data_IF_346213368501
#
_entry.id   IF_346213368501
#
_cell.length_a   1.000
_cell.length_b   1.000
_cell.length_c   1.000
_cell.angle_alpha   90.00
_cell.angle_beta   90.00
_cell.angle_gamma   90.00
#
_symmetry.space_group_name_H-M   'P 1'
#
loop_
_entity.id
_entity.type
_entity.pdbx_description
1 polymer ?
#
# COMPACT_ATOMS: atom_id res chain seq x y z
N UNK A 1 33.65 9.18 -21.04
CA UNK A 1 32.93 8.05 -20.23
C UNK A 1 32.15 8.23 -18.88
N UNK A 2 31.37 7.70 -18.70
CA UNK A 2 30.39 8.16 -17.46
C UNK A 2 31.75 7.42 -16.61
N UNK A 3 31.76 8.33 -14.97
CA UNK A 3 32.66 7.54 -14.38
C UNK A 3 31.73 6.38 -13.63
N UNK A 4 32.42 5.31 -12.81
CA UNK A 4 31.87 4.10 -12.69
C UNK A 4 30.62 4.60 -11.47
N UNK A 5 30.49 5.12 -10.89
CA UNK A 5 29.38 5.75 -9.92
C UNK A 5 28.37 6.07 -10.92
N UNK A 6 28.58 7.15 -11.24
CA UNK A 6 27.29 7.78 -12.48
C UNK A 6 26.65 6.23 -13.32
N UNK A 7 27.53 5.44 -13.62
CA UNK A 7 26.86 4.30 -13.69
C UNK A 7 26.03 3.39 -13.28
N UNK A 8 26.80 3.02 -12.43
CA UNK A 8 25.99 2.37 -11.32
C UNK A 8 24.70 3.14 -10.76
N UNK A 9 24.87 4.61 -11.03
CA UNK A 9 23.27 4.91 -10.48
C UNK A 9 22.33 5.07 -11.56
N UNK A 10 22.48 4.97 -12.50
CA UNK A 10 21.70 4.84 -13.73
C UNK A 10 20.91 3.20 -13.65
N UNK A 11 22.17 2.31 -13.24
CA UNK A 11 21.76 1.10 -13.36
C UNK A 11 20.68 0.67 -12.38
N UNK A 12 20.93 0.98 -11.09
CA UNK A 12 20.13 1.03 -10.06
C UNK A 12 18.84 1.64 -10.02
N UNK A 13 18.86 3.12 -10.23
CA UNK A 13 17.33 4.00 -11.33
C UNK A 13 16.81 3.14 -11.91
N UNK A 14 17.15 2.41 -13.42
CA UNK A 14 16.53 1.68 -14.10
C UNK A 14 15.92 0.22 -13.26
N UNK A 15 17.09 -0.66 -12.90
CA UNK A 15 16.09 -1.44 -12.40
C UNK A 15 15.56 -1.35 -11.49
N UNK A 16 15.08 -0.02 -10.53
CA UNK A 16 14.38 0.00 -9.18
C UNK A 16 13.04 0.68 -10.26
N UNK A 17 13.09 1.41 -11.52
CA UNK A 17 11.62 1.94 -12.22
C UNK A 17 10.99 0.60 -13.47
N UNK A 18 12.00 -0.48 -13.88
CA UNK A 18 11.65 -1.73 -14.10
C UNK A 18 11.05 -2.54 -13.10
N UNK A 19 11.10 -2.68 -11.82
CA UNK A 19 10.65 -3.61 -11.00
C UNK A 19 9.64 -3.35 -10.05
N UNK A 20 9.43 -1.67 -10.28
CA UNK A 20 7.70 -0.96 -9.74
C UNK A 20 7.04 -1.11 -10.94
N UNK A 21 7.31 -0.47 -12.15
CA UNK A 21 7.05 -1.57 -13.18
C UNK A 21 6.12 -2.32 -13.67
N UNK A 22 7.23 -3.73 -13.15
CA UNK A 22 6.01 -4.90 -13.05
C UNK A 22 5.43 -5.33 -12.05
N UNK A 23 5.85 -4.55 -10.92
CA UNK A 23 4.90 -4.67 -9.93
C UNK A 23 3.83 -4.09 -9.99
N UNK A 24 3.67 -2.81 -9.99
CA UNK A 24 2.43 -2.51 -10.91
C UNK A 24 1.29 -2.84 -12.29
N UNK A 25 2.34 -3.69 -12.81
CA UNK A 25 1.64 -4.66 -14.06
C UNK A 25 0.72 -5.84 -13.36
N UNK A 26 1.89 -6.35 -11.82
CA UNK A 26 0.71 -7.09 -11.88
C UNK A 26 0.01 -7.23 -10.21
N UNK A 27 0.04 -5.58 -10.38
CA UNK A 27 -1.37 -5.32 -9.47
C UNK A 27 -2.41 -5.04 -10.18
N UNK A 28 -1.91 -5.05 -11.73
CA UNK A 28 -3.44 -3.98 -12.25
C UNK A 28 -3.85 -5.24 -12.46
N UNK A 29 -3.32 -6.33 -13.04
CA UNK A 29 -3.92 -7.86 -13.58
C UNK A 29 -4.21 -8.36 -12.28
N UNK A 30 -4.34 -8.02 -11.09
CA UNK A 30 -4.82 -9.00 -10.07
C UNK A 30 -6.82 -8.91 -9.61
N UNK A 31 -7.21 -9.87 -9.39
CA UNK A 31 -9.04 -10.10 -9.09
C UNK A 31 -8.88 -8.71 -8.04
N UNK A 32 -9.79 -8.08 -8.28
CA UNK A 32 -10.51 -7.29 -6.86
C UNK A 32 -10.73 -8.70 -5.89
N UNK A 33 -10.54 -8.69 -4.32
CA UNK A 33 -11.06 -9.54 -3.49
C UNK A 33 -11.18 -8.49 -2.28
N UNK A 34 -11.25 -9.48 -1.02
CA UNK A 34 -11.05 -8.89 0.37
C UNK A 34 -12.65 -8.17 0.85
N UNK A 35 -13.79 -8.70 0.57
CA UNK A 35 -14.92 -8.02 0.66
C UNK A 35 -14.68 -6.51 0.03
N UNK A 36 -14.19 -6.27 -0.93
CA UNK A 36 -14.19 -5.21 -1.14
C UNK A 36 -15.70 -4.36 -1.92
N UNK A 37 -16.47 -5.09 -2.14
CA UNK A 37 -17.70 -4.66 -2.17
C UNK A 37 -18.81 -4.63 -0.88
N UNK A 38 -18.57 -5.27 0.04
CA UNK A 38 -19.13 -4.88 1.45
C UNK A 38 -18.92 -3.86 1.86
N UNK A 39 -17.43 -3.47 1.38
CA UNK A 39 -16.73 -2.36 1.88
C UNK A 39 -17.22 -0.92 1.69
N UNK A 40 -16.92 -0.79 0.27
CA UNK A 40 -17.39 0.53 -0.95
C UNK A 40 -19.03 0.81 -0.50
N UNK A 41 -19.94 -0.44 -0.63
CA UNK A 41 -20.83 -0.92 -0.35
C UNK A 41 -21.20 -0.81 0.67
N UNK A 42 -21.40 -0.38 1.79
CA UNK A 42 -21.44 -0.93 3.48
C UNK A 42 -22.81 -1.62 3.21
N UNK A 43 -22.39 -2.96 3.31
CA UNK A 43 -23.16 -3.53 3.71
C UNK A 43 -23.76 -3.88 5.39
N UNK A 44 -25.12 -4.20 5.34
CA UNK A 44 -25.66 -4.02 6.62
C UNK A 44 -24.37 -3.71 8.39
N UNK A 45 -24.06 -5.47 8.21
CA UNK A 45 -23.05 -5.70 8.83
C UNK A 45 -21.42 -4.41 8.79
N UNK A 46 -21.31 -3.90 8.10
CA UNK A 46 -20.22 -2.88 8.19
C UNK A 46 -20.64 -1.46 8.53
N UNK A 47 -21.94 -1.35 8.45
CA UNK A 47 -22.62 0.08 8.96
C UNK A 47 -22.25 0.36 10.57
N UNK A 48 -22.20 -1.17 11.26
CA UNK A 48 -22.11 -0.75 12.72
C UNK A 48 -20.44 0.02 13.20
N UNK A 49 -19.55 -1.04 12.10
CA UNK A 49 -18.42 -0.52 12.29
C UNK A 49 -18.17 0.78 12.18
N UNK A 50 -18.38 1.32 11.40
CA UNK A 50 -18.72 2.73 10.57
C UNK A 50 -19.10 3.38 11.70
N UNK A 51 -20.27 3.26 12.65
CA UNK A 51 -20.61 4.86 13.49
C UNK A 51 -19.93 4.40 14.60
N UNK A 52 -18.87 3.60 15.23
CA UNK A 52 -18.34 3.09 16.45
C UNK A 52 -17.05 3.31 15.86
N UNK A 53 -16.07 4.41 15.68
CA UNK A 53 -14.82 4.53 15.49
C UNK A 53 -13.84 4.18 16.49
N UNK A 54 -14.44 3.75 17.71
CA UNK A 54 -12.96 3.76 18.76
C UNK A 54 -13.33 2.21 19.18
N UNK A 55 -14.48 1.29 18.42
CA UNK A 55 -14.90 0.47 19.15
C UNK A 55 -15.72 -0.24 20.95
N UNK A 56 -16.39 1.23 20.87
CA UNK A 56 -16.88 1.65 22.52
C UNK A 56 -17.87 0.88 22.53
N UNK A 57 -18.60 0.54 21.80
CA UNK A 57 -19.94 -0.04 22.03
C UNK A 57 -19.72 -1.24 22.26
N UNK A 58 -18.42 -1.88 22.09
CA UNK A 58 -18.15 -3.49 22.19
C UNK A 58 -17.72 -3.56 23.18
N UNK A 59 -17.21 -2.72 23.61
CA UNK A 59 -16.52 -2.68 25.45
C UNK A 59 -17.26 -2.13 26.50
N UNK A 60 -18.20 -1.27 26.28
CA UNK A 60 -19.27 -0.83 27.45
C UNK A 60 -21.05 -0.85 27.26
N UNK A 61 -21.23 -1.67 25.73
CA UNK A 61 -22.60 -2.00 26.09
C UNK A 61 -22.50 -3.65 25.57
N UNK A 62 -21.55 -4.44 25.51
CA UNK A 62 -21.20 -5.85 25.02
C UNK A 62 -22.24 -6.00 23.43
N UNK A 63 -22.08 -4.68 22.69
CA UNK A 63 -22.55 -5.09 21.17
C UNK A 63 -21.09 -6.24 20.12
N UNK A 64 -22.10 -6.39 19.48
CA UNK A 64 -21.19 -7.39 18.82
C UNK A 64 -21.66 -7.44 17.37
N UNK A 65 -20.21 -6.64 16.60
CA UNK A 65 -20.59 -6.94 15.34
C UNK A 65 -18.98 -7.00 14.95
N UNK A 66 -19.04 -6.96 13.28
CA UNK A 66 -17.32 -7.72 12.71
C UNK A 66 -16.56 -6.69 12.80
N UNK A 67 -15.27 -6.76 13.31
CA UNK A 67 -13.68 -5.84 12.93
C UNK A 67 -14.13 -4.58 13.86
N UNK A 68 -14.56 -4.62 15.27
CA UNK A 68 -14.75 -3.11 15.72
C UNK A 68 -13.55 -2.62 16.02
N UNK A 69 -12.42 -3.16 15.90
CA UNK A 69 -10.94 -2.43 15.77
C UNK A 69 -10.86 -1.87 14.74
N UNK A 70 -11.54 -2.24 13.32
CA UNK A 70 -10.95 -1.93 12.38
C UNK A 70 -11.74 -0.74 11.35
N UNK A 71 -12.39 0.36 12.45
CA UNK A 71 -12.59 1.65 11.50
C UNK A 71 -12.26 2.41 10.71
N UNK A 72 -10.40 2.61 10.91
CA UNK A 72 -9.84 3.42 9.99
C UNK A 72 -9.61 2.83 8.88
N UNK A 73 -9.56 1.48 8.90
CA UNK A 73 -9.21 0.31 7.68
C UNK A 73 -10.04 1.05 6.66
N UNK A 74 -11.45 0.33 7.27
CA UNK A 74 -12.95 0.31 6.53
C UNK A 74 -13.12 1.90 5.67
N UNK A 75 -12.73 3.12 6.38
CA UNK A 75 -13.49 4.36 6.04
C UNK A 75 -12.03 5.07 5.10
N UNK A 76 -10.87 4.33 5.28
CA UNK A 76 -9.70 4.77 4.40
C UNK A 76 -10.15 3.89 2.89
N UNK A 77 -10.47 2.85 2.93
CA UNK A 77 -10.39 1.53 1.55
C UNK A 77 -11.90 2.34 1.29
N UNK A 78 -12.87 2.22 2.26
CA UNK A 78 -14.46 2.69 1.38
C UNK A 78 -14.48 4.40 0.71
N UNK A 79 -13.21 5.34 1.40
CA UNK A 79 -13.10 6.48 0.87
C UNK A 79 -12.17 7.07 -0.10
N UNK A 80 -11.01 5.92 -0.37
CA UNK A 80 -10.59 5.96 -1.61
C UNK A 80 -11.22 5.46 -2.72
N UNK A 81 -11.64 4.33 -2.68
CA UNK A 81 -12.87 3.35 -3.78
C UNK A 81 -13.92 3.95 -4.40
N UNK A 82 -14.40 5.19 -3.37
CA UNK A 82 -15.45 6.11 -4.07
C UNK A 82 -15.07 6.74 -4.01
N UNK A 83 -13.61 7.50 -4.75
CA UNK A 83 -13.19 8.78 -4.92
C UNK A 83 -12.23 8.17 -6.28
N UNK A 84 -11.29 7.63 -5.96
CA UNK A 84 -10.65 7.67 -7.04
C UNK A 84 -10.66 6.84 -8.50
N UNK A 85 -11.69 5.78 -8.19
CA UNK A 85 -12.00 5.08 -9.69
C UNK A 85 -12.99 6.11 -10.50
N UNK A 86 -13.63 6.77 -9.71
CA UNK A 86 -14.62 7.97 -10.60
C UNK A 86 -13.71 9.17 -11.41
N UNK A 87 -12.35 9.42 -10.66
CA UNK A 87 -11.88 10.31 -10.66
C UNK A 87 -10.98 9.77 -12.60
N UNK A 88 -10.37 8.77 -12.15
CA UNK A 88 -9.60 7.34 -13.55
C UNK A 88 -11.03 7.48 -14.16
N UNK A 89 -12.17 7.27 -14.46
CA UNK A 89 -12.92 7.35 -15.13
C UNK A 89 -12.75 8.62 -16.31
N UNK A 90 -12.04 9.33 -16.13
CA UNK A 90 -12.29 10.51 -17.19
C UNK A 90 -11.29 10.26 -18.36
N UNK A 91 -10.28 8.80 -18.05
CA UNK A 91 -9.24 8.66 -19.02
C UNK A 91 -9.16 7.09 -19.31
N UNK A 92 -10.35 6.20 -18.17
CA UNK A 92 -10.55 4.84 -18.55
C UNK A 92 -11.89 4.49 -18.36
N UNK A 93 -11.94 3.18 -19.23
CA UNK A 93 -13.21 2.48 -18.71
C UNK A 93 -13.79 2.60 -17.68
N UNK A 94 -15.31 2.28 -16.69
CA UNK A 94 -15.40 2.27 -15.07
C UNK A 94 -15.02 1.43 -14.63
N UNK A 95 -14.78 -0.36 -15.15
CA UNK A 95 -14.16 -1.47 -14.97
C UNK A 95 -12.81 -1.38 -14.43
N UNK A 96 -12.04 -0.65 -15.31
CA UNK A 96 -10.68 -1.00 -15.70
C UNK A 96 -10.18 0.07 -14.66
N UNK A 97 -10.82 1.42 -14.88
CA UNK A 97 -10.47 2.72 -13.42
C UNK A 97 -10.64 1.83 -11.81
N UNK A 98 -10.89 0.81 -11.36
CA UNK A 98 -11.16 -0.01 -10.37
C UNK A 98 -9.68 -0.87 -10.26
N UNK A 99 -9.53 -1.38 -11.06
CA UNK A 99 -8.13 -2.32 -11.24
C UNK A 99 -7.18 -1.23 -11.45
N UNK A 100 -7.05 0.02 -11.79
CA UNK A 100 -6.15 1.36 -11.99
C UNK A 100 -6.00 1.80 -10.52
N UNK A 101 -7.08 1.78 -9.65
CA UNK A 101 -7.34 2.58 -8.92
C UNK A 101 -6.22 1.76 -7.94
N UNK A 102 -6.90 0.04 -8.01
CA UNK A 102 -6.24 -0.95 -7.07
C UNK A 102 -4.56 -0.92 -7.47
N UNK A 103 -4.24 -0.59 -8.48
CA UNK A 103 -2.69 -0.94 -9.00
C UNK A 103 -2.07 0.57 -8.48
N UNK A 104 -2.54 1.73 -8.26
CA UNK A 104 -2.07 2.96 -7.96
C UNK A 104 -2.48 2.88 -6.16
N UNK A 105 -2.99 2.37 -5.75
CA UNK A 105 -3.05 2.16 -4.00
C UNK A 105 -1.52 1.09 -3.60
N UNK A 106 -1.47 0.38 -4.21
CA UNK A 106 -0.72 -1.12 -4.01
C UNK A 106 0.97 -0.54 -4.15
N UNK A 107 0.75 0.44 -5.22
CA UNK A 107 2.39 0.95 -5.66
C UNK A 107 2.44 1.99 -4.57
N UNK A 108 1.95 2.74 -4.76
CA UNK A 108 1.88 3.77 -3.90
C UNK A 108 2.48 3.91 -2.52
N UNK A 109 1.45 2.59 -1.89
CA UNK A 109 1.82 1.96 0.18
C UNK A 109 2.95 1.34 -0.28
N UNK A 110 3.66 0.52 -1.61
CA UNK A 110 4.87 -0.12 -1.89
C UNK A 110 5.91 1.13 -1.44
N UNK A 111 6.18 1.53 -2.49
CA UNK A 111 7.23 2.85 -2.80
C UNK A 111 7.15 3.54 -1.30
N UNK A 112 5.83 4.05 -0.61
CA UNK A 112 6.08 4.64 1.06
C UNK A 112 6.75 3.44 1.97
N UNK A 113 6.61 2.55 1.39
CA UNK A 113 7.43 1.53 2.65
C UNK A 113 8.73 1.30 2.40
N UNK A 114 8.98 1.02 1.22
CA UNK A 114 10.23 1.40 0.51
C UNK A 114 11.15 2.34 1.11
N UNK A 115 10.47 3.35 0.62
CA UNK A 115 11.25 5.04 1.08
C UNK A 115 11.41 5.26 2.20
N UNK A 116 10.02 4.85 3.76
CA UNK A 116 10.33 4.63 4.51
C UNK A 116 11.74 4.13 5.38
N UNK A 117 11.78 2.41 4.45
CA UNK A 117 13.13 1.72 5.02
C UNK A 117 14.73 1.85 4.81
N UNK A 118 14.10 2.87 3.85
CA UNK A 118 15.37 3.38 3.25
C UNK A 118 16.01 4.47 4.20
N UNK A 119 14.71 5.31 4.76
CA UNK A 119 15.50 6.37 5.38
C UNK A 119 15.59 5.66 7.15
N UNK A 120 15.27 4.67 7.14
CA UNK A 120 15.30 3.81 8.84
C UNK A 120 16.86 3.53 8.80
N UNK A 121 17.32 2.98 7.56
CA UNK A 121 18.98 2.06 7.19
C UNK A 121 19.63 3.14 6.72
N UNK A 122 19.59 4.25 6.20
CA UNK A 122 20.36 5.12 5.17
C UNK A 122 20.62 6.49 5.83
N UNK A 123 19.79 6.87 6.67
CA UNK A 123 18.76 8.22 6.99
C UNK A 123 19.13 9.07 5.74
N UNK A 124 19.58 8.84 4.96
CA UNK A 124 19.39 9.79 3.04
C UNK A 124 18.10 10.35 2.71
N UNK A 125 17.90 11.28 2.77
CA UNK A 125 16.64 11.89 2.43
C UNK A 125 16.65 12.31 0.74
N UNK A 126 18.39 12.03 -0.03
CA UNK A 126 18.12 12.35 -1.30
C UNK A 126 18.15 11.15 -2.45
N UNK A 127 17.13 11.31 -2.93
CA UNK A 127 16.44 9.70 -3.43
C UNK A 127 17.29 9.26 -5.17
N UNK A 128 18.51 10.30 -5.35
CA UNK A 128 18.87 9.96 -6.34
C UNK A 128 20.76 9.84 -6.05
N UNK A 129 21.00 9.74 -4.68
CA UNK A 129 22.40 9.43 -4.10
C UNK A 129 22.47 7.98 -3.43
N UNK A 130 23.06 7.35 -3.91
CA UNK A 130 23.68 5.54 -4.03
C UNK A 130 23.58 5.74 -2.90
N UNK A 131 23.59 6.21 -1.31
CA UNK A 131 23.01 5.90 -0.05
C UNK A 131 21.93 5.41 0.24
N UNK A 132 21.08 6.32 -0.86
CA UNK A 132 19.58 5.80 -1.09
C UNK A 132 19.12 4.64 -2.06
N UNK A 133 20.05 4.99 -3.26
CA UNK A 133 19.48 3.94 -3.73
C UNK A 133 19.83 2.34 -3.97
N UNK A 134 21.70 2.66 -3.36
CA UNK A 134 21.80 0.60 -2.89
C UNK A 134 20.66 0.03 -1.76
N UNK A 135 20.54 0.68 -0.74
CA UNK A 135 19.63 0.10 0.22
C UNK A 135 18.11 -0.13 -0.99
N UNK A 136 17.61 1.21 -1.45
CA UNK A 136 16.42 0.81 -1.87
C UNK A 136 15.93 -0.35 -3.07
N UNK A 137 17.34 -0.53 -3.99
CA UNK A 137 17.81 -1.81 -5.14
C UNK A 137 18.01 -3.04 -4.00
N UNK A 138 18.60 -3.26 -2.65
CA UNK A 138 18.40 -4.27 -1.95
C UNK A 138 16.95 -5.05 -1.34
N UNK A 139 16.43 -3.30 -1.07
CA UNK A 139 14.83 -3.86 -0.23
C UNK A 139 13.52 -4.54 -1.08
N UNK A 140 13.48 -3.69 -2.64
CA UNK A 140 12.27 -4.10 -3.15
C UNK A 140 12.14 -5.42 -3.90
N UNK A 141 13.00 -6.39 -4.03
CA UNK A 141 12.78 -7.29 -4.47
C UNK A 141 12.26 -8.46 -2.93
N UNK A 142 12.09 -7.92 -1.93
CA UNK A 142 11.44 -8.67 -0.81
C UNK A 142 9.92 -7.98 -0.80
N UNK A 143 9.57 -6.88 -1.65
CA UNK A 143 7.94 -6.62 -1.76
C UNK A 143 7.40 -7.28 -3.38
N UNK A 144 7.56 -8.86 -3.52
CA UNK A 144 6.98 -9.67 -4.50
C UNK A 144 5.55 -10.33 -3.73
N UNK A 145 5.01 -9.13 -5.09
CA UNK A 145 3.17 -9.87 -4.65
C UNK A 145 2.87 -11.44 -4.68
N UNK A 146 3.47 -12.44 -5.67
CA UNK A 146 3.04 -13.52 -5.87
C UNK A 146 3.54 -14.52 -4.02
N UNK A 147 4.82 -13.88 -3.56
CA UNK A 147 5.09 -14.13 -2.52
C UNK A 147 5.71 -16.07 -2.49
N UNK A 148 6.53 -16.51 -1.30
CA UNK A 148 6.81 -17.32 -1.49
C UNK A 148 5.23 -18.58 -0.82
N UNK A 149 4.82 -19.54 -1.90
CA UNK A 149 3.67 -20.21 -1.75
C UNK A 149 2.27 -19.20 -1.07
N UNK A 150 1.93 -17.69 -1.85
CA UNK A 150 0.84 -17.12 -1.72
C UNK A 150 0.98 -16.62 0.15
N UNK A 151 1.88 -16.36 0.78
CA UNK A 151 1.40 -16.59 2.20
C UNK A 151 2.55 -15.48 2.93
N UNK A 152 4.26 -14.95 1.93
CA UNK A 152 5.04 -14.02 2.05
C UNK A 152 5.00 -13.35 1.29
N UNK A 153 3.57 -12.48 1.17
CA UNK A 153 3.83 -10.89 -0.13
C UNK A 153 3.63 -9.78 1.57
N UNK A 154 4.50 -8.79 1.46
CA UNK A 154 4.42 -7.48 2.22
C UNK A 154 3.07 -6.74 1.70
N UNK A 155 2.89 -6.74 0.23
CA UNK A 155 1.75 -6.67 -0.34
C UNK A 155 0.90 -7.37 -0.73
N UNK A 156 0.06 -7.65 -0.33
CA UNK A 156 -1.27 -8.59 -0.14
C UNK A 156 -1.50 -8.51 -1.33
N UNK A 157 -2.40 -9.55 -1.99
CA UNK A 157 -3.09 -9.86 -3.42
C UNK A 157 -4.23 -9.12 -3.17
N UNK A 158 -5.22 -9.18 -2.34
CA UNK A 158 -6.21 -8.03 -2.13
C UNK A 158 -5.69 -6.98 -1.40
N UNK A 159 -6.01 -5.76 -2.21
CA UNK A 159 -5.83 -4.03 -2.48
C UNK A 159 -6.71 -3.97 -0.91
N UNK A 160 -7.72 -4.85 -0.52
CA UNK A 160 -8.04 -4.18 0.92
C UNK A 160 -7.15 -4.59 1.62
N UNK A 161 -6.43 -5.50 2.15
CA UNK A 161 -5.57 -6.26 2.96
C UNK A 161 -4.67 -5.29 2.85
N UNK A 162 -3.83 -4.83 1.66
CA UNK A 162 -2.94 -3.96 1.86
C UNK A 162 -3.39 -2.76 2.46
N UNK A 163 -4.99 -2.16 2.51
CA UNK A 163 -5.32 -0.86 3.35
C UNK A 163 -5.54 -1.59 4.84
N UNK A 164 -5.61 -2.60 5.35
CA UNK A 164 -5.55 -3.09 6.57
C UNK A 164 -4.35 -3.10 7.64
N UNK A 165 -3.34 -3.90 6.23
CA UNK A 165 -2.14 -4.40 7.04
C UNK A 165 -0.71 -3.39 6.32
N UNK A 166 -0.76 -3.38 5.56
CA UNK A 166 0.58 -2.62 4.98
C UNK A 166 0.88 -0.61 5.06
N UNK A 167 -0.68 -0.20 4.46
CA UNK A 167 -0.62 1.11 5.27
C UNK A 167 -0.50 1.28 6.74
N UNK A 168 -1.49 0.80 7.28
CA UNK A 168 -0.97 0.95 8.77
C UNK A 168 0.39 0.84 9.21
N UNK A 169 0.94 -0.54 8.91
CA UNK A 169 2.51 -0.41 8.97
C UNK A 169 3.46 0.70 8.65
N UNK A 170 3.07 1.36 7.01
CA UNK A 170 3.69 2.58 6.64
C UNK A 170 3.09 3.56 7.93
N UNK A 171 1.86 4.16 8.08
CA UNK A 171 1.92 5.20 9.26
C UNK A 171 2.58 4.84 10.66
N UNK A 172 2.78 3.47 11.47
CA UNK A 172 3.57 3.48 11.96
C UNK A 172 4.84 3.64 12.16
N UNK A 173 5.25 3.01 10.63
CA UNK A 173 7.12 3.25 10.66
C UNK A 173 7.13 5.18 10.87
N UNK A 174 5.97 6.10 10.11
CA UNK A 174 6.15 7.13 10.00
C UNK A 174 5.84 7.97 11.27
N UNK A 175 5.10 7.12 12.28
CA UNK A 175 5.07 7.80 13.66
C UNK A 175 6.52 7.36 14.74
N UNK A 176 7.00 6.69 14.56
CA UNK A 176 8.31 6.06 14.89
C UNK A 176 9.51 7.09 14.41
N UNK A 177 9.85 7.63 13.33
CA UNK A 177 10.56 8.22 12.40
C UNK A 177 11.31 9.06 13.55
N UNK A 178 10.88 10.14 14.26
CA UNK A 178 11.38 11.03 14.82
C UNK A 178 12.14 10.51 15.88
N UNK A 179 11.97 9.38 16.44
CA UNK A 179 12.52 8.57 17.73
C UNK A 179 13.67 7.79 17.35
N UNK A 180 13.71 7.20 16.13
CA UNK A 180 14.62 6.64 15.48
C UNK A 180 15.68 7.50 14.46
N UNK A 181 15.29 8.43 13.93
CA UNK A 181 16.23 9.08 12.97
C UNK A 181 15.56 10.49 12.86
#
# INVERSE_FOLDING_TARGET
>A
MPDFKTLLKYLLILFLILDLSYSFMQYFNMPLDGDMAHIIVPAEEFKQVMQDPLGMDVLLHGESYPNPNRFFAHWASSLYFKTMPLALQSISEPITSVYLASAIAKILIQFLLIFLLVLYTSNCRRIFDLRFLIPAALIIPLFQTVGYSRYMGVIDQSVIYTFFYALPLALMLIYYLPVYR
#
